data_IF_484458844571
#
_entry.id   IF_484458844571
#
_cell.length_a   1.000
_cell.length_b   1.000
_cell.length_c   1.000
_cell.angle_alpha   90.00
_cell.angle_beta   90.00
_cell.angle_gamma   90.00
#
_symmetry.space_group_name_H-M   'P 1'
#
loop_
_entity.id
_entity.type
_entity.pdbx_description
1 polymer ?
#
# COMPACT_ATOMS: atom_id res chain seq x y z
N UNK A 1 13.26 -13.63 -3.87
CA UNK A 1 12.11 -13.15 -4.93
C UNK A 1 12.89 -12.84 -6.14
N UNK A 2 12.60 -13.31 -7.17
CA UNK A 2 12.87 -13.33 -8.60
C UNK A 2 13.27 -11.77 -8.96
N UNK A 3 13.94 -10.86 -10.35
CA UNK A 3 14.31 -10.46 -10.66
C UNK A 3 12.93 -9.28 -11.39
N UNK A 4 12.04 -10.29 -11.86
CA UNK A 4 10.93 -10.00 -12.34
C UNK A 4 9.85 -8.46 -11.12
N UNK A 5 9.24 -7.57 -11.94
CA UNK A 5 8.33 -6.83 -10.59
C UNK A 5 7.46 -7.61 -10.31
N UNK A 6 7.56 -8.37 -9.01
CA UNK A 6 7.02 -8.90 -8.61
C UNK A 6 5.40 -8.22 -8.17
N UNK A 7 5.58 -6.52 -7.60
CA UNK A 7 4.39 -5.34 -7.47
C UNK A 7 3.99 -4.71 -8.31
N UNK A 8 4.14 -5.35 -9.73
CA UNK A 8 2.74 -4.41 -10.55
C UNK A 8 1.38 -4.27 -10.60
N UNK A 9 0.70 -3.92 -12.08
CA UNK A 9 -0.64 -3.80 -11.65
C UNK A 9 -1.43 -5.22 -11.94
N UNK A 10 -0.44 -6.18 -12.59
CA UNK A 10 -1.76 -7.39 -12.50
C UNK A 10 -1.61 -8.27 -11.84
N UNK A 11 -0.68 -8.02 -10.55
CA UNK A 11 -1.18 -9.01 -9.15
C UNK A 11 -2.06 -8.17 -8.01
N UNK A 12 -2.63 -8.93 -7.17
CA UNK A 12 -3.31 -8.13 -6.20
C UNK A 12 -2.63 -8.65 -4.78
N UNK A 13 -2.54 -8.26 -4.38
CA UNK A 13 -1.20 -8.82 -3.06
C UNK A 13 -1.86 -8.53 -1.66
N UNK A 14 -2.14 -9.68 -0.50
CA UNK A 14 -2.47 -9.84 0.29
C UNK A 14 -1.52 -10.26 1.37
N UNK A 15 -1.01 -9.14 2.41
CA UNK A 15 -0.03 -9.52 3.49
C UNK A 15 -1.19 -10.05 4.65
N UNK A 16 -0.69 -10.80 5.34
CA UNK A 16 -1.17 -11.29 6.77
C UNK A 16 -0.50 -10.44 7.82
N UNK A 17 -0.58 -10.36 8.99
CA UNK A 17 0.13 -10.20 10.31
C UNK A 17 -0.78 -9.93 11.15
N UNK A 18 0.13 -10.09 12.59
CA UNK A 18 -0.56 -9.96 13.63
C UNK A 18 0.26 -9.00 14.65
N UNK A 19 0.80 -8.12 14.05
CA UNK A 19 1.64 -7.33 14.66
C UNK A 19 0.98 -6.31 15.16
N UNK A 20 1.62 -5.91 16.73
CA UNK A 20 0.75 -4.49 17.47
C UNK A 20 1.82 -3.89 17.77
N UNK A 21 2.23 -2.97 17.39
CA UNK A 21 1.74 -2.44 16.16
C UNK A 21 2.19 -2.71 15.22
N UNK A 22 1.22 -2.45 13.82
CA UNK A 22 1.64 -3.26 12.67
C UNK A 22 2.74 -2.45 12.43
N UNK A 23 4.14 -3.19 12.12
CA UNK A 23 5.08 -3.29 11.36
C UNK A 23 5.54 -2.79 9.79
N UNK A 24 5.44 -1.97 9.28
CA UNK A 24 5.42 -1.48 7.84
C UNK A 24 6.72 -1.51 7.70
N UNK A 25 7.85 -1.42 8.21
CA UNK A 25 9.17 -1.05 8.03
C UNK A 25 9.93 -1.95 6.85
N UNK A 26 9.30 -2.81 6.88
CA UNK A 26 9.99 -4.22 6.20
C UNK A 26 9.35 -4.01 4.49
N UNK A 27 8.16 -3.28 4.62
CA UNK A 27 8.20 -3.09 3.05
C UNK A 27 8.48 -1.71 2.42
N UNK A 28 9.09 -0.68 2.86
CA UNK A 28 9.79 0.40 2.64
C UNK A 28 11.06 -0.16 1.38
N UNK A 29 11.61 -0.77 1.40
CA UNK A 29 12.48 -1.25 0.31
C UNK A 29 12.10 -2.42 -0.79
N UNK A 30 10.41 -2.62 -0.38
CA UNK A 30 10.03 -3.39 -1.58
C UNK A 30 9.36 -2.46 -2.88
N UNK A 31 9.75 -2.12 -4.32
CA UNK A 31 8.68 -1.56 -5.45
C UNK A 31 7.85 -1.62 -5.31
N UNK A 32 7.14 -1.30 -4.12
CA UNK A 32 5.78 -0.93 -4.64
C UNK A 32 5.29 0.46 -5.24
N UNK A 33 5.21 0.42 -6.28
CA UNK A 33 4.96 1.82 -6.86
C UNK A 33 3.25 2.26 -6.62
N UNK A 34 3.05 3.51 -7.21
CA UNK A 34 1.39 3.67 -7.41
C UNK A 34 0.87 2.70 -7.97
N UNK A 35 1.24 2.06 -8.91
CA UNK A 35 0.20 0.99 -9.34
C UNK A 35 0.16 -0.27 -8.71
N UNK A 36 1.09 -0.71 -7.81
CA UNK A 36 0.58 -1.74 -6.85
C UNK A 36 -0.61 -1.80 -6.30
N UNK A 37 -0.56 -3.07 -6.16
CA UNK A 37 -2.16 -3.39 -5.37
C UNK A 37 -1.85 -4.20 -4.04
N UNK A 38 -1.26 -3.94 -2.92
CA UNK A 38 -1.32 -4.55 -1.81
C UNK A 38 -1.72 -4.11 -0.57
N UNK A 39 -2.35 -5.26 -0.13
CA UNK A 39 -3.44 -4.86 0.94
C UNK A 39 -2.56 -5.65 2.08
N UNK A 40 -2.15 -4.73 3.13
CA UNK A 40 -2.00 -5.34 4.78
C UNK A 40 -3.37 -5.04 5.76
N UNK A 41 -3.24 -6.78 6.08
CA UNK A 41 -4.51 -7.00 6.68
C UNK A 41 -3.90 -7.42 8.41
N UNK A 42 -4.13 -6.84 8.93
CA UNK A 42 -3.95 -6.76 10.47
C UNK A 42 -4.56 -7.70 11.23
N UNK A 43 -4.23 -8.52 11.90
CA UNK A 43 -5.49 -9.79 12.82
C UNK A 43 -5.54 -8.96 14.40
N UNK A 44 -6.73 -8.35 14.40
CA UNK A 44 -6.88 -7.69 16.14
C UNK A 44 -8.14 -8.35 16.81
N UNK A 45 -7.76 -9.09 16.86
CA UNK A 45 -8.72 -10.71 17.63
C UNK A 45 -9.25 -11.14 16.36
N UNK A 46 -10.67 -10.80 16.65
CA UNK A 46 -11.44 -11.67 15.32
C UNK A 46 -11.84 -10.74 14.25
N UNK A 47 -11.02 -9.47 14.47
CA UNK A 47 -11.21 -8.44 13.18
C UNK A 47 -10.37 -8.47 12.77
N UNK A 48 -10.09 -8.49 10.97
CA UNK A 48 -8.64 -7.40 10.21
C UNK A 48 -9.14 -5.89 10.32
N UNK A 49 -7.76 -5.41 10.30
CA UNK A 49 -7.59 -3.76 9.57
C UNK A 49 -7.23 -4.05 8.92
N UNK A 50 -7.21 -3.43 7.53
CA UNK A 50 -6.56 -3.55 6.19
C UNK A 50 -6.45 -2.31 6.10
N UNK A 51 -5.43 -2.18 5.24
CA UNK A 51 -4.01 -1.29 5.06
C UNK A 51 -4.27 -1.55 3.50
N UNK A 52 -4.09 0.02 2.88
CA UNK A 52 -3.37 0.14 1.69
C UNK A 52 -2.00 0.66 1.81
N UNK A 53 -1.04 -0.44 1.34
CA UNK A 53 -0.05 0.61 1.12
C UNK A 53 0.92 -0.04 -0.32
N UNK A 54 1.38 1.45 -0.45
CA UNK A 54 2.42 1.87 -1.88
C UNK A 54 3.61 3.17 -1.37
N UNK A 55 4.33 3.10 -2.05
CA UNK A 55 5.06 4.17 -2.55
C UNK A 55 5.64 4.54 -3.33
N UNK A 56 4.84 6.20 -3.72
CA UNK A 56 5.02 6.58 -4.90
C UNK A 56 6.28 6.66 -5.65
N UNK A 57 7.33 6.78 -4.85
CA UNK A 57 8.51 7.26 -5.45
C UNK A 57 9.72 5.95 -4.76
N UNK A 58 9.96 4.80 -4.90
CA UNK A 58 11.04 4.31 -3.83
C UNK A 58 12.00 4.06 -4.14
N UNK A 59 12.12 4.34 -5.36
CA UNK A 59 13.67 4.25 -6.00
C UNK A 59 14.73 5.52 -6.03
N UNK A 60 13.81 7.08 -5.44
CA UNK A 60 14.24 8.27 -5.03
C UNK A 60 13.48 8.76 -4.05
N UNK A 61 13.68 8.21 -2.72
CA UNK A 61 13.49 8.42 -1.42
C UNK A 61 12.07 8.76 -0.90
N UNK A 62 11.07 8.71 -1.87
CA UNK A 62 9.13 8.16 -1.94
C UNK A 62 9.41 7.64 -0.28
N UNK A 63 8.67 7.66 0.52
CA UNK A 63 7.76 7.69 1.31
C UNK A 63 6.80 6.63 1.53
N UNK A 64 6.96 5.00 2.41
CA UNK A 64 6.49 4.41 2.21
C UNK A 64 4.51 5.28 2.69
N UNK A 65 3.56 5.11 1.74
CA UNK A 65 2.17 5.36 2.03
C UNK A 65 1.41 4.35 2.49
N UNK A 66 0.96 4.45 4.18
CA UNK A 66 0.44 3.77 4.69
C UNK A 66 -1.46 4.08 5.12
N UNK A 67 -2.16 3.92 4.28
CA UNK A 67 -3.74 4.15 4.36
C UNK A 67 -4.92 3.37 4.98
N UNK A 68 -5.94 3.66 5.97
CA UNK A 68 -6.90 2.70 6.20
C UNK A 68 -7.78 2.77 4.99
N UNK A 69 -7.78 1.03 4.81
CA UNK A 69 -8.63 0.78 4.23
C UNK A 69 -10.07 0.44 4.23
N UNK A 70 -10.15 0.05 5.46
CA UNK A 70 -11.22 -0.50 6.09
C UNK A 70 -11.00 -1.57 6.97
N UNK A 71 -11.74 -2.65 7.28
CA UNK A 71 -11.75 -3.63 8.24
C UNK A 71 -12.80 -5.06 7.25
N UNK A 72 -12.38 -5.86 8.16
CA UNK A 72 -13.20 -7.41 7.57
C UNK A 72 -13.49 -8.60 8.87
N UNK A 73 -14.42 -8.64 9.18
CA UNK A 73 -14.71 -9.81 9.67
C UNK A 73 -15.50 -10.73 9.54
N UNK A 74 -15.41 -11.78 10.07
CA UNK A 74 -16.07 -13.42 9.57
C UNK A 74 -17.70 -12.92 8.76
N UNK A 75 -18.28 -12.41 10.07
CA UNK A 75 -19.89 -12.32 9.92
C UNK A 75 -20.19 -11.34 8.94
N UNK A 76 -19.47 -9.90 8.91
CA UNK A 76 -19.60 -8.92 7.96
C UNK A 76 -18.85 -8.56 6.99
N UNK A 77 -17.63 -9.77 6.50
CA UNK A 77 -17.54 -9.42 5.17
C UNK A 77 -16.61 -8.42 5.15
N UNK A 78 -15.91 -7.73 4.14
CA UNK A 78 -14.81 -6.84 4.15
C UNK A 78 -15.94 -5.47 3.82
N UNK A 79 -15.51 -4.71 4.83
CA UNK A 79 -16.16 -3.25 4.38
C UNK A 79 -15.07 -1.85 3.65
N UNK A 80 -15.02 -1.72 2.74
CA UNK A 80 -13.95 -0.62 2.38
C UNK A 80 -14.37 0.54 2.34
N UNK A 81 -13.90 1.30 2.86
CA UNK A 81 -13.96 2.69 3.21
C UNK A 81 -12.85 3.62 1.73
N UNK A 82 -12.10 2.89 1.16
CA UNK A 82 -11.39 3.43 -0.45
C UNK A 82 -12.93 3.65 -1.30
N UNK A 83 -12.96 3.91 -1.44
CA UNK A 83 -14.34 3.98 -2.57
C UNK A 83 -14.22 5.10 -3.79
N UNK A 84 -12.87 5.92 -3.45
CA UNK A 84 -12.33 6.40 -4.76
C UNK A 84 -11.70 5.64 -5.69
N UNK A 85 -11.23 6.28 -7.16
CA UNK A 85 -10.41 5.60 -7.63
C UNK A 85 -9.08 5.79 -7.48
N UNK A 86 -7.81 4.84 -7.63
CA UNK A 86 -6.75 4.48 -7.13
C UNK A 86 -5.69 5.57 -7.39
N UNK A 87 -5.76 6.16 -8.63
CA UNK A 87 -4.63 7.28 -9.26
C UNK A 87 -5.12 8.78 -8.82
N UNK A 88 -6.85 8.71 -8.37
CA UNK A 88 -7.10 10.14 -7.43
C UNK A 88 -6.81 9.98 -6.42
N UNK A 89 -6.57 9.20 -5.33
CA UNK A 89 -6.40 8.73 -3.72
C UNK A 89 -4.94 8.98 -3.85
N UNK A 90 -4.48 8.42 -4.96
CA UNK A 90 -2.48 8.31 -5.01
C UNK A 90 -2.25 9.75 -5.37
N UNK A 91 -2.37 10.85 -5.96
CA UNK A 91 -2.09 11.24 -7.22
C UNK A 91 -1.38 12.76 -6.15
N UNK A 92 -1.63 12.68 -4.71
CA UNK A 92 -0.97 14.08 -4.13
C UNK A 92 0.62 14.12 -3.98
N UNK A 93 1.03 12.87 -4.70
CA UNK A 93 2.89 12.30 -4.64
C UNK A 93 3.55 13.22 -3.20
N UNK A 94 3.03 13.09 -1.89
CA UNK A 94 3.67 13.53 -0.58
C UNK A 94 4.96 14.84 -1.00
N UNK A 95 4.27 15.47 -1.47
CA UNK A 95 5.97 16.63 -2.00
C UNK A 95 6.96 15.93 -2.57
N UNK A 96 6.75 15.08 -3.46
CA UNK A 96 8.12 14.28 -4.22
C UNK A 96 8.51 15.51 -4.98
N UNK A 97 10.19 15.67 -4.90
CA UNK A 97 10.48 16.61 -5.40
C UNK A 97 11.01 16.02 -6.99
N UNK A 98 10.41 17.08 -7.99
CA UNK A 98 10.45 17.04 -9.43
C UNK A 98 12.14 17.66 -9.78
N UNK A 99 12.71 17.03 -10.43
CA UNK A 99 13.90 17.44 -11.40
C UNK A 99 13.50 17.41 -12.83
N UNK A 100 13.37 18.90 -13.16
CA UNK A 100 13.14 19.21 -14.72
C UNK A 100 14.02 19.63 -15.02
N UNK A 101 14.66 19.99 -16.72
CA UNK A 101 15.91 20.81 -17.14
C UNK A 101 14.96 20.80 -18.65
N UNK A 102 15.42 22.67 -19.08
CA UNK A 102 14.79 23.30 -19.94
C UNK A 102 15.46 23.43 -20.95
N UNK A 103 15.74 22.62 -22.06
CA UNK A 103 16.57 22.95 -23.15
C UNK A 103 16.17 24.33 -23.69
#
# INVERSE_FOLDING_TARGET
FGKELVFNESYVWLLLTNSSPPQFDQLKDLPLNIETELTVANRLGDKFEMHDVYNPSYAHGGSLNVTRKGSWTADGGFVNELNQYKYKRRGNFHMLPLNFSIV
#
